data_IF_263660369333
#
_entry.id   IF_263660369333
#
_cell.length_a   1.000
_cell.length_b   1.000
_cell.length_c   1.000
_cell.angle_alpha   90.00
_cell.angle_beta   90.00
_cell.angle_gamma   90.00
#
_symmetry.space_group_name_H-M   'P 1'
#
loop_
_entity.id
_entity.type
_entity.pdbx_description
1 polymer ?
#
# COMPACT_ATOMS: atom_id res chain seq x y z
N UNK A 1 -19.92 -13.01 -18.11
CA UNK A 1 -19.45 -14.40 -18.95
C UNK A 1 -18.53 -15.53 -17.88
N UNK A 2 -19.47 -16.50 -17.20
CA UNK A 2 -18.78 -17.96 -16.87
C UNK A 2 -18.14 -18.92 -18.51
N UNK A 3 -17.13 -18.76 -17.88
CA UNK A 3 -16.47 -19.85 -19.36
C UNK A 3 -15.66 -20.93 -18.82
N UNK A 4 -16.48 -21.42 -17.85
CA UNK A 4 -15.84 -22.54 -16.86
C UNK A 4 -17.31 -23.43 -17.19
N UNK A 5 -17.01 -24.72 -17.24
CA UNK A 5 -17.54 -25.76 -16.56
C UNK A 5 -17.16 -26.48 -15.33
N UNK A 6 -18.26 -27.35 -14.72
CA UNK A 6 -18.00 -27.38 -13.34
C UNK A 6 -16.62 -28.38 -13.37
N UNK A 7 -16.22 -29.19 -14.35
CA UNK A 7 -15.11 -29.36 -14.32
C UNK A 7 -13.87 -28.34 -14.39
N UNK A 8 -13.82 -27.39 -15.16
CA UNK A 8 -12.73 -26.28 -15.04
C UNK A 8 -12.54 -25.78 -13.74
N UNK A 9 -13.78 -25.48 -13.19
CA UNK A 9 -14.13 -25.22 -11.68
C UNK A 9 -13.44 -25.85 -10.92
N UNK A 10 -13.38 -27.44 -11.30
CA UNK A 10 -12.73 -28.08 -9.96
C UNK A 10 -11.47 -28.60 -10.34
N UNK A 11 -11.02 -28.58 -11.51
CA UNK A 11 -9.36 -28.13 -11.96
C UNK A 11 -8.75 -26.84 -11.27
N UNK A 12 -8.81 -26.09 -11.33
CA UNK A 12 -8.37 -24.86 -11.11
C UNK A 12 -8.55 -24.72 -9.19
N UNK A 13 -9.92 -25.40 -8.46
CA UNK A 13 -9.92 -25.52 -7.56
C UNK A 13 -8.64 -26.28 -6.68
N UNK A 14 -8.47 -27.53 -7.48
CA UNK A 14 -6.85 -28.36 -7.02
C UNK A 14 -5.60 -27.60 -7.22
N UNK A 15 -5.59 -26.83 -8.49
CA UNK A 15 -4.35 -26.15 -8.16
C UNK A 15 -4.02 -24.82 -7.55
N UNK A 16 -5.44 -24.15 -7.22
CA UNK A 16 -5.18 -23.44 -6.71
C UNK A 16 -4.89 -23.70 -4.96
N UNK A 17 -5.41 -25.21 -4.14
CA UNK A 17 -5.24 -25.03 -3.20
C UNK A 17 -3.56 -25.81 -3.11
N UNK A 18 -2.99 -26.50 -4.27
CA UNK A 18 -1.57 -26.77 -4.06
C UNK A 18 -0.43 -25.51 -4.22
N UNK A 19 -0.94 -24.44 -5.12
CA UNK A 19 -0.39 -23.12 -5.00
C UNK A 19 -0.31 -22.95 -3.68
N UNK A 20 -1.72 -22.72 -2.88
CA UNK A 20 -1.36 -22.05 -1.36
C UNK A 20 -0.57 -22.89 -0.42
N UNK A 21 -1.11 -24.16 -0.77
CA UNK A 21 0.36 -24.76 0.30
C UNK A 21 1.65 -25.03 0.05
N UNK A 22 2.15 -24.50 -1.03
CA UNK A 22 3.42 -24.43 -1.61
C UNK A 22 3.76 -22.73 -1.50
N UNK A 23 2.73 -21.64 -1.02
CA UNK A 23 3.32 -20.36 -0.77
C UNK A 23 3.10 -20.27 0.63
N UNK A 24 2.69 -21.60 1.45
CA UNK A 24 2.46 -21.28 2.92
C UNK A 24 3.85 -22.60 3.23
N UNK A 25 4.87 -22.76 2.41
CA UNK A 25 6.16 -23.90 2.26
C UNK A 25 5.78 -25.04 3.00
N UNK A 26 4.63 -25.42 2.71
CA UNK A 26 4.56 -26.76 2.90
C UNK A 26 4.28 -27.86 1.84
N UNK A 27 4.86 -27.22 0.72
CA UNK A 27 4.86 -28.33 -0.37
C UNK A 27 6.69 -27.59 -1.19
N UNK A 28 7.40 -28.46 -1.75
CA UNK A 28 8.45 -28.36 -2.18
C UNK A 28 7.81 -27.69 -4.10
N UNK A 29 9.12 -26.83 -4.99
CA UNK A 29 8.48 -26.06 -5.68
C UNK A 29 8.76 -26.76 -7.02
N UNK A 30 9.24 -28.03 -6.84
CA UNK A 30 9.49 -29.22 -7.97
C UNK A 30 8.49 -29.67 -8.46
N UNK A 31 7.46 -30.07 -7.79
CA UNK A 31 6.27 -31.08 -8.76
C UNK A 31 4.93 -30.82 -7.47
N UNK A 32 4.15 -29.82 -8.68
CA UNK A 32 2.44 -29.70 -8.49
C UNK A 32 2.23 -31.62 -8.87
N UNK A 33 1.99 -32.56 -7.79
CA UNK A 33 1.69 -33.85 -8.28
C UNK A 33 0.51 -33.82 -7.98
N UNK A 34 -1.15 -32.70 -7.67
CA UNK A 34 -1.96 -33.25 -7.89
C UNK A 34 -2.67 -32.47 -9.00
N UNK A 35 -2.07 -31.26 -8.91
CA UNK A 35 -2.68 -30.24 -10.00
C UNK A 35 -1.91 -31.12 -11.57
N UNK A 36 -0.72 -31.88 -11.33
CA UNK A 36 -0.90 -32.56 -13.04
C UNK A 36 -1.57 -33.71 -13.37
N UNK A 37 -1.73 -34.23 -11.88
CA UNK A 37 -3.12 -35.35 -12.32
C UNK A 37 -4.09 -35.41 -12.79
N UNK A 38 -4.55 -34.06 -11.77
CA UNK A 38 -6.02 -33.29 -12.30
C UNK A 38 -5.78 -32.99 -14.21
N UNK A 39 -5.13 -32.68 -14.25
CA UNK A 39 -4.65 -31.77 -15.99
C UNK A 39 -4.44 -33.21 -16.24
N UNK A 40 -3.84 -34.11 -16.18
CA UNK A 40 -3.83 -35.34 -16.86
C UNK A 40 -5.20 -35.92 -17.14
N UNK A 41 -5.96 -35.80 -16.05
CA UNK A 41 -7.25 -36.80 -16.09
C UNK A 41 -8.55 -35.65 -16.76
N UNK A 42 -7.71 -34.34 -16.89
CA UNK A 42 -9.09 -33.28 -17.80
C UNK A 42 -8.78 -33.59 -19.16
N UNK A 43 -7.24 -33.70 -19.62
CA UNK A 43 -6.97 -33.68 -20.65
C UNK A 43 -6.20 -34.64 -21.62
N UNK A 44 -6.74 -35.96 -21.63
CA UNK A 44 -6.05 -37.00 -21.72
C UNK A 44 -5.19 -36.75 -22.99
N UNK A 45 -6.00 -35.83 -24.44
CA UNK A 45 -5.24 -36.14 -25.49
C UNK A 45 -3.81 -35.57 -25.61
N UNK A 46 -3.82 -34.48 -24.71
CA UNK A 46 -2.07 -33.99 -24.53
C UNK A 46 -0.87 -35.06 -24.15
N UNK A 47 -0.02 -34.65 -24.73
CA UNK A 47 1.41 -35.15 -24.39
C UNK A 47 2.01 -34.65 -23.15
N UNK A 48 2.92 -35.10 -22.52
CA UNK A 48 3.33 -35.14 -21.20
C UNK A 48 3.78 -33.89 -20.87
N UNK A 49 4.81 -33.79 -21.96
CA UNK A 49 5.19 -32.20 -22.21
C UNK A 49 4.22 -31.31 -22.42
N UNK A 50 3.29 -30.74 -23.45
CA UNK A 50 1.70 -30.36 -23.39
C UNK A 50 1.14 -29.90 -22.12
N UNK A 51 0.87 -31.10 -21.17
CA UNK A 51 0.39 -31.27 -19.73
C UNK A 51 0.97 -30.14 -18.60
N UNK A 52 2.38 -30.30 -18.45
CA UNK A 52 3.24 -29.57 -18.03
C UNK A 52 3.34 -28.03 -18.53
N UNK A 53 3.31 -27.32 -19.60
CA UNK A 53 3.26 -26.63 -20.44
C UNK A 53 2.05 -25.65 -19.83
N UNK A 54 0.70 -26.81 -20.02
CA UNK A 54 -0.57 -26.34 -19.17
C UNK A 54 -0.22 -25.35 -17.93
N UNK A 55 -0.03 -26.65 -17.37
CA UNK A 55 -0.27 -26.28 -15.82
C UNK A 55 1.21 -25.50 -15.42
N UNK A 56 2.09 -24.57 -15.67
CA UNK A 56 2.68 -23.50 -16.09
C UNK A 56 2.19 -22.36 -17.04
N UNK A 57 1.66 -22.49 -17.21
CA UNK A 57 0.79 -21.21 -17.87
C UNK A 57 -0.37 -20.95 -16.84
N UNK A 58 -1.42 -22.04 -16.23
CA UNK A 58 -2.32 -21.90 -15.38
C UNK A 58 -1.29 -21.30 -13.91
N UNK A 59 -0.14 -21.44 -13.49
CA UNK A 59 0.13 -21.44 -12.43
C UNK A 59 0.63 -19.95 -12.47
N UNK A 60 1.14 -19.56 -13.89
CA UNK A 60 1.71 -18.30 -13.79
C UNK A 60 0.83 -17.02 -14.03
N UNK A 61 -0.70 -17.97 -14.33
CA UNK A 61 -1.56 -16.66 -14.30
C UNK A 61 -2.31 -16.39 -13.17
N UNK A 62 -2.07 -17.85 -12.61
CA UNK A 62 -2.49 -17.64 -10.88
C UNK A 62 -2.18 -16.59 -10.04
N UNK A 63 -0.46 -17.05 -10.15
CA UNK A 63 0.57 -15.89 -9.13
C UNK A 63 0.86 -14.50 -10.02
N UNK A 64 0.67 -14.53 -11.65
CA UNK A 64 0.77 -12.83 -11.74
C UNK A 64 -0.71 -12.26 -11.00
N UNK A 65 -1.88 -12.61 -11.13
CA UNK A 65 -2.98 -12.56 -10.70
C UNK A 65 -2.73 -12.23 -8.83
N UNK A 66 -2.28 -11.29 -8.49
CA UNK A 66 -1.75 -10.91 -6.58
C UNK A 66 -3.39 -10.17 -6.59
N UNK A 67 -3.90 -10.82 -5.85
CA UNK A 67 -5.48 -10.13 -5.54
C UNK A 67 -5.24 -8.76 -5.02
N UNK A 68 -5.46 -7.89 -5.72
CA UNK A 68 -5.44 -6.57 -5.19
C UNK A 68 -6.18 -6.87 -4.10
N UNK A 69 -6.51 -6.46 -2.69
CA UNK A 69 -7.24 -5.73 -1.93
C UNK A 69 -7.20 -4.38 -2.06
N UNK A 70 -8.98 -3.78 -1.71
CA UNK A 70 -9.20 -2.65 -1.47
C UNK A 70 -9.85 -3.01 -0.51
N UNK A 71 -10.02 -1.72 0.05
CA UNK A 71 -10.64 -2.17 1.56
C UNK A 71 -11.33 -0.33 1.59
N UNK A 72 -12.33 -0.04 2.34
CA UNK A 72 -13.11 1.17 2.48
C UNK A 72 -12.84 1.72 3.76
N UNK A 73 -11.99 2.93 4.06
CA UNK A 73 -11.70 3.51 5.20
C UNK A 73 -12.86 4.95 5.82
N UNK A 74 -13.03 5.33 6.78
CA UNK A 74 -13.64 6.50 7.00
C UNK A 74 -13.72 6.86 8.25
N UNK A 75 -13.59 8.49 8.03
CA UNK A 75 -13.86 9.46 9.23
C UNK A 75 -15.21 9.73 8.96
N UNK A 76 -15.80 9.86 10.41
CA UNK A 76 -17.01 10.18 10.54
C UNK A 76 -17.30 10.74 12.17
N UNK A 77 -18.21 11.42 12.11
CA UNK A 77 -18.25 11.98 13.86
C UNK A 77 -19.18 10.48 14.64
N UNK A 78 -18.48 10.38 16.02
CA UNK A 78 -18.84 8.94 16.83
C UNK A 78 -20.73 8.94 16.84
N UNK A 79 -21.35 10.49 16.06
CA UNK A 79 -22.76 10.21 16.70
C UNK A 79 -23.41 9.34 15.63
N UNK A 80 -22.75 9.03 14.45
CA UNK A 80 -23.39 8.40 13.57
C UNK A 80 -23.48 7.40 13.65
N UNK A 81 -22.89 6.34 14.32
CA UNK A 81 -22.52 4.97 14.52
C UNK A 81 -22.60 4.18 13.32
N UNK A 82 -21.45 4.51 12.93
CA UNK A 82 -21.01 4.03 11.39
C UNK A 82 -20.32 2.99 11.49
N UNK A 83 -20.83 1.34 11.01
CA UNK A 83 -19.87 0.26 11.14
C UNK A 83 -18.96 0.22 10.28
N UNK A 84 -18.23 1.01 10.22
CA UNK A 84 -16.98 0.87 8.78
C UNK A 84 -15.75 0.61 9.91
N UNK A 85 -14.51 0.95 8.78
CA UNK A 85 -13.13 0.67 9.63
C UNK A 85 -13.04 2.23 9.39
N UNK A 86 -12.04 3.06 10.98
CA UNK A 86 -11.91 4.11 10.71
C UNK A 86 -10.50 4.49 10.19
N UNK A 87 -10.57 5.82 9.45
CA UNK A 87 -9.38 6.11 8.84
C UNK A 87 -7.83 6.54 10.08
N UNK A 88 -8.43 6.65 11.26
CA UNK A 88 -7.22 6.60 12.09
C UNK A 88 -6.89 5.61 12.34
N UNK A 89 -8.01 4.41 12.84
CA UNK A 89 -7.83 3.05 12.51
C UNK A 89 -6.84 2.51 10.97
N UNK A 90 -7.04 2.31 10.35
CA UNK A 90 -6.33 1.99 9.53
C UNK A 90 -4.93 2.65 9.41
N UNK A 91 -4.83 4.17 9.50
CA UNK A 91 -3.34 4.57 9.68
C UNK A 91 -2.88 4.33 10.63
N UNK A 92 -3.16 4.10 11.82
CA UNK A 92 -2.09 3.43 12.82
C UNK A 92 -1.49 1.85 12.37
N UNK A 93 -2.47 1.32 11.95
CA UNK A 93 -1.64 -0.65 11.31
C UNK A 93 -1.35 -0.62 10.54
N UNK A 94 -1.17 0.61 9.33
CA UNK A 94 -0.62 0.72 8.48
C UNK A 94 0.91 1.21 8.99
N UNK A 95 1.34 2.17 9.40
CA UNK A 95 2.34 3.03 10.46
C UNK A 95 2.76 1.35 11.18
N UNK A 96 2.13 1.06 12.11
CA UNK A 96 2.85 0.09 13.02
C UNK A 96 3.25 -0.92 11.89
N UNK A 97 2.67 -1.72 10.74
CA UNK A 97 3.19 -2.80 9.93
C UNK A 97 4.43 -2.29 9.76
N UNK A 98 4.93 -1.21 9.31
CA UNK A 98 6.41 -0.29 8.27
C UNK A 98 7.61 -1.54 8.85
N UNK A 99 8.46 -2.05 8.23
CA UNK A 99 9.33 -2.92 8.18
C UNK A 99 10.45 -2.34 6.98
N UNK A 100 10.39 -1.21 6.01
CA UNK A 100 11.30 -1.04 5.09
C UNK A 100 11.33 0.50 5.14
N UNK A 101 10.06 1.05 4.40
CA UNK A 101 9.82 1.94 4.02
C UNK A 101 8.48 2.95 4.75
N UNK A 102 8.45 4.42 4.55
CA UNK A 102 7.48 4.58 4.38
C UNK A 102 7.26 6.19 3.88
N UNK A 103 6.32 6.27 2.94
CA UNK A 103 5.99 7.57 2.38
C UNK A 103 4.34 8.02 3.07
N UNK A 104 4.44 9.34 3.41
CA UNK A 104 3.58 9.97 3.76
C UNK A 104 3.12 11.61 2.89
N UNK A 105 2.14 12.28 2.89
CA UNK A 105 2.37 13.26 2.61
C UNK A 105 1.38 13.84 3.91
N UNK A 106 1.65 15.39 3.52
CA UNK A 106 0.78 16.22 4.70
C UNK A 106 0.70 17.58 4.37
N UNK A 107 -0.68 18.34 3.81
CA UNK A 107 -1.47 19.54 3.61
C UNK A 107 -1.01 20.23 4.91
N UNK A 108 -1.74 19.57 5.75
CA UNK A 108 -1.72 20.32 6.83
C UNK A 108 -1.42 19.16 8.19
N UNK A 109 -0.73 19.38 9.19
CA UNK A 109 -0.52 18.62 10.31
C UNK A 109 -0.65 19.13 11.64
N UNK A 110 -1.62 18.71 12.19
CA UNK A 110 -1.99 19.84 13.05
C UNK A 110 -1.38 18.74 14.67
N UNK A 111 -1.51 19.25 16.09
CA UNK A 111 -1.14 19.16 17.46
C UNK A 111 -1.28 17.63 17.46
N UNK A 112 -3.00 17.63 17.00
CA UNK A 112 -3.95 16.25 17.39
C UNK A 112 -3.08 14.81 17.11
N UNK A 113 -2.40 15.01 16.14
CA UNK A 113 -1.42 13.99 15.93
C UNK A 113 -0.12 13.92 15.91
N UNK A 114 0.45 13.76 17.31
CA UNK A 114 1.44 14.10 17.87
C UNK A 114 1.66 13.06 17.85
N UNK A 115 1.04 11.93 18.68
CA UNK A 115 1.49 10.77 18.77
C UNK A 115 2.02 9.80 17.14
N UNK A 116 1.04 9.62 16.63
CA UNK A 116 1.54 9.68 14.91
C UNK A 116 3.16 10.12 14.59
N UNK A 117 3.37 11.37 14.69
CA UNK A 117 4.77 12.23 14.67
C UNK A 117 5.21 11.60 15.11
N UNK A 118 5.33 11.15 16.83
CA UNK A 118 6.12 10.22 17.60
C UNK A 118 6.58 8.75 16.97
N UNK A 119 5.54 8.31 16.44
CA UNK A 119 5.55 7.07 16.19
C UNK A 119 6.46 6.59 14.65
N UNK A 120 6.30 8.02 14.05
CA UNK A 120 7.17 8.33 12.32
C UNK A 120 8.56 8.11 13.08
N UNK A 121 8.78 9.28 13.83
CA UNK A 121 10.17 9.46 14.19
C UNK A 121 10.64 8.06 14.77
N UNK A 122 9.90 7.69 15.79
CA UNK A 122 10.49 5.67 16.37
C UNK A 122 11.06 5.09 15.11
N UNK A 123 10.32 5.27 13.85
CA UNK A 123 10.16 4.11 13.11
C UNK A 123 11.61 4.52 12.07
N UNK A 124 11.71 6.12 12.37
CA UNK A 124 12.49 6.39 11.20
C UNK A 124 14.37 6.09 12.49
N UNK A 125 14.25 6.35 13.47
CA UNK A 125 15.04 5.80 14.27
C UNK A 125 15.83 4.06 14.73
N UNK A 126 14.54 3.65 14.32
CA UNK A 126 14.62 2.05 14.10
C UNK A 126 15.25 1.68 12.67
N UNK A 127 15.81 2.66 11.66
CA UNK A 127 15.92 2.32 10.23
C UNK A 127 15.35 2.49 9.10
N UNK A 128 13.72 2.60 9.78
CA UNK A 128 12.63 2.51 8.91
C UNK A 128 12.80 4.30 7.82
N UNK A 129 13.02 3.74 6.10
CA UNK A 129 12.89 5.18 5.50
C UNK A 129 12.08 6.17 5.41
N UNK A 130 11.59 6.60 6.07
CA UNK A 130 10.77 7.83 5.94
C UNK A 130 10.90 9.17 5.02
N UNK A 131 9.66 9.49 4.25
CA UNK A 131 10.02 10.26 3.29
C UNK A 131 8.17 10.99 3.71
N UNK A 132 8.49 12.17 4.31
CA UNK A 132 7.28 12.72 4.45
C UNK A 132 7.36 14.35 3.63
N UNK A 133 6.43 14.11 2.66
CA UNK A 133 6.24 15.27 1.57
C UNK A 133 5.09 16.05 2.36
N UNK A 134 5.85 17.79 2.43
CA UNK A 134 4.82 18.77 2.81
C UNK A 134 4.40 19.74 1.93
N UNK A 135 3.15 20.60 2.21
CA UNK A 135 3.20 21.85 1.26
C UNK A 135 4.06 22.81 1.85
N UNK A 136 3.53 23.47 3.30
CA UNK A 136 4.59 24.27 3.62
C UNK A 136 5.16 23.91 5.30
N UNK A 137 6.26 24.31 4.94
CA UNK A 137 7.11 23.79 6.40
C UNK A 137 6.95 25.06 7.48
N UNK A 138 7.05 26.20 7.53
CA UNK A 138 7.22 27.75 7.78
C UNK A 138 6.25 28.07 8.90
N UNK A 139 4.71 27.28 8.37
CA UNK A 139 3.80 28.17 9.29
C UNK A 139 3.42 26.83 10.33
N UNK A 140 4.04 25.66 10.74
CA UNK A 140 3.20 24.43 11.06
C UNK A 140 4.52 24.17 12.54
N UNK A 141 4.11 24.98 13.64
CA UNK A 141 4.46 24.19 14.66
C UNK A 141 4.54 22.66 15.25
N UNK A 142 3.93 21.72 14.50
CA UNK A 142 4.20 20.56 14.54
C UNK A 142 5.00 19.55 14.05
N UNK A 143 5.80 20.52 12.90
CA UNK A 143 6.87 19.78 11.98
C UNK A 143 7.86 20.53 12.53
N UNK A 144 8.33 21.24 13.82
CA UNK A 144 9.47 21.86 14.35
C UNK A 144 10.30 20.69 14.79
N UNK A 145 9.10 19.76 15.82
CA UNK A 145 9.64 18.36 16.07
C UNK A 145 10.19 17.49 15.40
N UNK A 146 9.80 16.98 14.59
CA UNK A 146 9.91 16.64 12.95
C UNK A 146 11.31 17.10 12.23
N UNK A 147 12.04 18.20 11.88
CA UNK A 147 12.44 18.90 11.20
C UNK A 147 13.80 18.84 12.48
N UNK A 148 13.32 18.61 14.05
CA UNK A 148 14.65 18.54 15.23
C UNK A 148 15.30 17.25 14.72
N UNK A 149 14.45 15.90 14.03
CA UNK A 149 14.72 14.30 13.93
C UNK A 149 15.37 14.07 12.59
N UNK A 150 15.51 15.04 11.58
CA UNK A 150 15.21 14.94 10.27
C UNK A 150 16.93 13.86 10.29
N UNK A 151 17.06 13.22 9.04
CA UNK A 151 18.16 12.50 8.94
C UNK A 151 18.33 11.68 7.78
N UNK A 152 19.27 10.79 7.27
CA UNK A 152 19.04 9.94 6.41
C UNK A 152 17.60 8.87 6.34
N UNK A 153 17.20 8.56 7.22
CA UNK A 153 16.06 7.69 7.39
C UNK A 153 14.65 8.39 7.26
N UNK A 154 15.09 9.77 8.25
CA UNK A 154 13.61 11.00 8.48
C UNK A 154 14.61 11.67 6.99
N UNK A 155 13.50 11.90 5.52
CA UNK A 155 13.76 13.09 5.02
C UNK A 155 12.59 13.77 4.49
N UNK A 156 12.42 14.90 5.00
CA UNK A 156 11.33 15.69 4.85
C UNK A 156 11.62 16.44 3.33
N UNK A 157 10.72 16.41 2.34
CA UNK A 157 10.60 17.20 0.97
C UNK A 157 9.49 18.36 1.54
N UNK A 158 9.88 19.34 1.49
CA UNK A 158 8.80 20.74 1.10
C UNK A 158 8.41 21.10 -0.53
N UNK A 159 6.84 21.06 -0.73
CA UNK A 159 6.51 21.62 -1.78
C UNK A 159 7.42 22.89 -2.01
N UNK A 160 7.70 22.74 -3.63
CA UNK A 160 8.54 24.27 -4.01
C UNK A 160 8.42 24.57 -5.28
N UNK A 161 7.33 24.07 -5.47
CA UNK A 161 6.78 24.80 -6.90
C UNK A 161 6.52 25.98 -6.92
N UNK A 162 7.09 27.38 -7.25
CA UNK A 162 6.79 28.79 -7.14
C UNK A 162 5.91 29.45 -8.76
N UNK A 163 6.17 28.77 -9.40
CA UNK A 163 5.60 29.00 -11.51
C UNK A 163 4.76 28.90 -10.99
N UNK A 164 3.45 27.92 -10.35
CA UNK A 164 1.54 28.26 -10.11
C UNK A 164 1.15 28.57 -8.77
N UNK A 165 1.15 29.86 -8.50
CA UNK A 165 0.83 29.90 -7.03
C UNK A 165 -0.68 29.08 -6.45
N UNK A 166 -1.41 28.93 -7.71
CA UNK A 166 -2.55 28.25 -7.33
C UNK A 166 -2.34 26.63 -7.01
N UNK A 167 -1.37 25.77 -7.08
CA UNK A 167 -0.96 24.41 -7.11
C UNK A 167 -0.20 24.43 -5.66
N UNK A 168 -0.88 23.11 -5.26
CA UNK A 168 -0.58 22.83 -3.92
C UNK A 168 -0.63 21.47 -3.38
N UNK A 169 0.48 20.47 -2.95
CA UNK A 169 0.39 19.33 -2.50
C UNK A 169 -0.96 19.32 -1.65
N UNK A 170 -1.66 18.88 -1.85
CA UNK A 170 -3.38 18.03 -1.55
C UNK A 170 -3.69 17.21 -1.55
N UNK A 171 -2.63 16.09 -1.41
CA UNK A 171 -3.04 14.65 -1.64
C UNK A 171 -2.73 14.22 -0.25
N UNK A 172 -3.69 12.77 0.34
CA UNK A 172 -3.30 12.70 2.12
C UNK A 172 -2.97 11.10 1.43
N UNK A 173 -1.51 10.76 1.35
CA UNK A 173 -1.62 9.50 1.32
C UNK A 173 -0.48 9.18 2.02
N UNK A 174 -0.51 7.69 3.24
CA UNK A 174 0.21 7.11 3.74
C UNK A 174 0.50 5.81 2.67
N UNK A 175 2.09 5.30 2.47
CA UNK A 175 2.20 4.11 1.40
C UNK A 175 3.18 3.55 2.44
N UNK A 176 3.07 2.08 2.38
CA UNK A 176 3.94 1.37 3.28
C UNK A 176 5.05 0.15 2.54
N UNK A 177 5.84 0.25 2.81
CA UNK A 177 7.21 -0.88 2.55
C UNK A 177 6.80 -1.35 1.04
N UNK A 178 5.89 -0.42 0.30
CA UNK A 178 5.58 -0.26 -1.35
C UNK A 178 4.77 -1.51 -1.77
N UNK A 179 3.87 -1.59 -0.62
CA UNK A 179 2.76 -2.78 -0.55
C UNK A 179 1.15 -2.10 -0.20
N UNK A 180 1.35 -1.32 0.84
CA UNK A 180 0.47 -1.02 1.31
C UNK A 180 0.20 0.38 1.54
N UNK A 181 -0.93 0.34 0.76
CA UNK A 181 -1.29 2.28 0.32
C UNK A 181 -2.08 2.76 0.87
N UNK A 182 -2.43 3.97 1.49
CA UNK A 182 -3.92 4.47 2.13
C UNK A 182 -3.97 5.47 1.36
N UNK A 183 -5.43 6.02 0.65
CA UNK A 183 -5.26 7.15 -0.19
C UNK A 183 -6.39 7.77 0.34
N UNK A 184 -6.50 8.97 1.00
CA UNK A 184 -7.99 9.21 1.91
C UNK A 184 -8.36 10.95 1.57
N UNK A 185 -9.51 11.63 1.52
CA UNK A 185 -9.27 12.74 1.75
C UNK A 185 -9.13 13.37 3.00
N UNK A 186 -9.34 12.58 4.25
CA UNK A 186 -8.96 13.05 5.23
C UNK A 186 -7.43 13.75 5.61
N UNK A 187 -7.26 15.05 6.32
CA UNK A 187 -6.11 15.64 6.51
C UNK A 187 -5.65 15.47 8.18
N UNK A 188 -4.17 15.19 8.02
CA UNK A 188 -4.06 14.72 9.22
C UNK A 188 -3.88 15.82 10.39
N UNK A 189 -4.94 15.95 10.84
CA UNK A 189 -6.19 17.02 11.44
C UNK A 189 -6.61 16.59 12.21
N UNK A 190 -7.13 17.10 13.43
CA UNK A 190 -9.13 16.81 14.33
C UNK A 190 -10.29 16.62 13.48
N UNK A 191 -10.34 17.53 12.35
CA UNK A 191 -11.32 17.05 11.41
C UNK A 191 -11.55 16.63 10.55
N UNK A 192 -10.05 16.08 9.76
CA UNK A 192 -10.04 14.89 9.53
C UNK A 192 -9.91 13.53 10.18
N UNK A 193 -9.77 13.61 11.33
CA UNK A 193 -9.73 11.68 12.03
C UNK A 193 -10.83 12.00 13.06
N UNK A 194 -11.11 12.78 13.21
CA UNK A 194 -12.92 12.53 14.18
C UNK A 194 -14.08 13.76 13.44
N UNK A 195 -13.97 15.05 13.22
CA UNK A 195 -14.59 15.73 12.96
C UNK A 195 -15.67 15.77 11.91
N UNK A 196 -15.12 15.57 10.40
CA UNK A 196 -15.83 15.52 9.20
C UNK A 196 -16.40 14.13 8.67
N UNK A 197 -16.82 14.42 7.41
CA UNK A 197 -17.28 12.76 6.89
C UNK A 197 -16.05 12.64 6.17
N UNK A 198 -15.23 11.30 6.07
CA UNK A 198 -13.84 11.73 4.83
C UNK A 198 -14.37 10.43 4.32
N UNK A 199 -13.64 9.98 3.47
CA UNK A 199 -13.35 8.94 2.55
C UNK A 199 -12.18 8.60 2.40
N UNK A 200 -12.14 7.15 2.19
CA UNK A 200 -10.41 7.09 1.48
C UNK A 200 -10.59 5.07 1.49
N UNK A 201 -9.40 4.53 0.74
CA UNK A 201 -9.22 3.07 0.29
C UNK A 201 -7.82 3.20 0.89
N UNK A 202 -7.82 2.04 1.74
CA UNK A 202 -6.91 1.07 2.09
C UNK A 202 -6.04 0.20 0.62
N UNK A 203 -5.56 -0.51 0.01
CA UNK A 203 -5.10 -0.82 -1.20
C UNK A 203 -4.20 -1.81 -0.16
N UNK A 204 -3.86 -2.91 -0.62
CA UNK A 204 -3.08 -4.07 -0.98
C UNK A 204 -2.45 -4.63 -2.44
N UNK A 205 -1.54 -3.56 -3.18
CA UNK A 205 -0.75 -3.71 -4.06
C UNK A 205 0.50 -3.59 -4.26
N UNK A 206 1.23 -4.41 -4.88
CA UNK A 206 3.11 -3.97 -4.83
C UNK A 206 3.06 -2.88 -5.78
N UNK A 207 2.28 -3.21 -6.74
CA UNK A 207 1.91 -2.46 -7.95
C UNK A 207 1.91 -1.25 -7.74
N UNK A 208 0.63 -0.31 -6.76
CA UNK A 208 -0.09 0.84 -6.60
C UNK A 208 1.12 1.10 -5.86
N UNK A 209 1.63 0.35 -4.61
CA UNK A 209 3.14 0.68 -4.00
C UNK A 209 4.44 1.52 -4.84
N UNK A 210 4.55 0.50 -5.80
CA UNK A 210 5.44 0.85 -6.62
C UNK A 210 5.22 2.38 -7.62
N UNK A 211 3.89 2.39 -7.98
CA UNK A 211 3.66 3.96 -8.82
C UNK A 211 4.00 4.80 -7.51
N UNK A 212 3.25 4.87 -6.51
CA UNK A 212 3.42 5.59 -5.69
C UNK A 212 5.39 6.16 -5.44
N UNK A 213 5.94 5.12 -5.39
CA UNK A 213 7.17 5.30 -5.31
C UNK A 213 7.77 5.75 -6.12
N UNK A 214 7.56 5.61 -7.81
CA UNK A 214 7.94 6.34 -8.91
C UNK A 214 7.57 7.90 -9.46
N UNK A 215 5.78 7.92 -8.31
CA UNK A 215 5.72 9.41 -8.63
C UNK A 215 6.26 10.38 -8.26
N UNK A 216 6.25 10.23 -6.53
CA UNK A 216 7.41 10.83 -5.58
C UNK A 216 8.61 10.83 -6.09
N UNK A 217 9.31 10.37 -6.82
CA UNK A 217 10.79 10.09 -7.19
C UNK A 217 10.91 10.58 -8.39
N UNK A 218 9.94 11.02 -9.11
CA UNK A 218 9.73 11.95 -10.40
C UNK A 218 9.17 13.41 -10.46
N UNK A 219 8.17 13.48 -9.16
CA UNK A 219 8.14 14.61 -8.25
C UNK A 219 9.25 15.23 -8.12
N UNK A 220 10.04 14.40 -7.23
CA UNK A 220 11.50 15.36 -6.89
C UNK A 220 12.78 15.43 -7.81
N UNK A 221 12.33 15.13 -9.36
CA UNK A 221 13.58 14.76 -9.70
C UNK A 221 13.42 16.36 -11.01
N UNK A 222 11.92 16.35 -11.23
CA UNK A 222 10.90 17.49 -11.56
C UNK A 222 10.93 18.86 -11.10
N UNK A 223 12.02 18.65 -9.35
CA UNK A 223 11.67 19.85 -8.35
C UNK A 223 10.82 20.57 -8.19
N UNK A 224 9.35 19.55 -7.80
CA UNK A 224 8.69 19.98 -7.65
C UNK A 224 8.36 19.98 -6.36
N UNK A 225 9.69 19.00 -5.63
CA UNK A 225 9.76 19.07 -4.28
C UNK A 225 10.86 19.38 -4.10
N UNK A 226 11.54 19.99 -2.93
CA UNK A 226 13.01 19.94 -2.54
C UNK A 226 13.14 19.40 -1.06
N UNK A 227 14.04 18.50 -0.89
CA UNK A 227 14.16 18.48 0.54
C UNK A 227 15.05 19.26 0.77
N UNK A 228 14.73 19.37 2.52
CA UNK A 228 15.01 20.17 3.49
C UNK A 228 16.88 19.32 4.05
N UNK A 229 17.43 19.73 3.77
CA UNK A 229 19.08 19.08 4.35
C UNK A 229 19.36 19.60 5.54
N UNK A 230 20.56 19.05 6.46
CA UNK A 230 20.65 19.76 7.50
C UNK A 230 21.50 21.20 7.23
#
# INVERSE_FOLDING_TARGET
>A
MRFGSIRTDILLGVIQEELDAFKAGDINAATFPRSLAAVTSEFPSLSSKERVELLRLVLTALTCNTEEKVELVVTAPNSFAIKTRTTLGAINEVLESAQKSIIMTGYSVSEYVSDFLDTVIAKSQKGIVVRLYINKVDNQASLEKLLRYKSRFLQIYNYANEEDKMSALHAKILSVDGNRTLISSANLSYHGMSGNIELGCLVESEKIGKQMDDLFQQLYKEKVFQRIFE
#
